data_IF_246412787261
#
_entry.id   IF_246412787261
#
_cell.length_a   1.000
_cell.length_b   1.000
_cell.length_c   1.000
_cell.angle_alpha   90.00
_cell.angle_beta   90.00
_cell.angle_gamma   90.00
#
_symmetry.space_group_name_H-M   'P 1'
#
loop_
_entity.id
_entity.type
_entity.pdbx_description
1 polymer ?
#
# COMPACT_ATOMS: atom_id res chain seq x y z
N UNK A 1 -92.02 -45.64 7.58
CA UNK A 1 -91.00 -45.44 8.32
C UNK A 1 -89.90 -44.21 7.84
N UNK A 2 -89.89 -43.21 8.66
CA UNK A 2 -88.89 -42.16 8.92
C UNK A 2 -88.90 -40.86 8.12
N UNK A 3 -89.60 -40.19 8.54
CA UNK A 3 -89.09 -38.77 8.86
C UNK A 3 -88.26 -37.55 7.85
N UNK A 4 -88.54 -36.07 7.32
CA UNK A 4 -87.74 -35.45 6.62
C UNK A 4 -86.49 -35.16 7.11
N UNK A 5 -85.68 -34.77 6.38
CA UNK A 5 -84.58 -33.65 6.46
C UNK A 5 -84.39 -32.47 5.37
N UNK A 6 -84.79 -31.31 6.17
CA UNK A 6 -84.21 -29.89 6.25
C UNK A 6 -82.78 -29.94 6.52
N UNK A 7 -81.63 -29.27 5.69
CA UNK A 7 -80.61 -28.70 5.96
C UNK A 7 -79.96 -27.58 5.15
N UNK A 8 -80.16 -26.37 5.10
CA UNK A 8 -79.77 -25.12 5.44
C UNK A 8 -78.31 -24.78 4.28
N UNK A 9 -77.83 -23.69 4.28
CA UNK A 9 -76.91 -23.15 2.91
C UNK A 9 -75.72 -23.37 3.68
N UNK A 10 -74.44 -23.46 3.14
CA UNK A 10 -72.98 -23.48 3.39
C UNK A 10 -72.95 -21.85 3.42
N UNK A 11 -72.18 -21.83 4.99
CA UNK A 11 -71.89 -20.64 5.32
C UNK A 11 -70.31 -20.36 5.04
N UNK A 12 -69.47 -19.18 4.75
CA UNK A 12 -67.96 -19.03 5.44
C UNK A 12 -67.14 -19.46 4.60
N UNK A 13 -66.24 -18.11 3.36
CA UNK A 13 -65.26 -17.62 3.90
C UNK A 13 -64.03 -17.75 5.18
N UNK A 14 -62.87 -18.93 4.47
CA UNK A 14 -61.68 -18.83 5.36
C UNK A 14 -60.89 -18.03 3.95
N UNK A 15 -60.58 -17.08 3.97
CA UNK A 15 -59.27 -16.76 2.94
C UNK A 15 -58.59 -16.76 4.40
N UNK A 16 -57.23 -17.51 4.26
CA UNK A 16 -56.25 -17.71 5.31
C UNK A 16 -55.65 -15.75 5.04
N UNK A 17 -55.47 -15.29 6.65
CA UNK A 17 -54.85 -14.14 6.71
C UNK A 17 -53.98 -13.92 5.79
N UNK A 18 -53.38 -13.02 5.20
CA UNK A 18 -52.19 -12.68 4.26
C UNK A 18 -51.36 -13.10 5.33
N UNK A 19 -49.87 -14.28 4.90
CA UNK A 19 -48.83 -14.03 5.88
C UNK A 19 -48.41 -12.42 6.19
N UNK A 20 -47.95 -12.35 7.15
CA UNK A 20 -47.54 -10.89 7.13
C UNK A 20 -45.89 -11.19 6.60
N UNK A 21 -46.03 -9.66 5.77
CA UNK A 21 -44.96 -9.69 4.71
C UNK A 21 -43.66 -9.69 5.79
N UNK A 22 -42.40 -10.55 5.78
CA UNK A 22 -40.86 -10.09 6.16
C UNK A 22 -40.89 -8.49 6.77
N UNK A 23 -40.66 -8.51 7.91
CA UNK A 23 -40.60 -6.71 8.77
C UNK A 23 -39.15 -6.45 8.04
N UNK A 24 -39.41 -4.93 7.28
CA UNK A 24 -38.61 -4.23 7.07
C UNK A 24 -37.40 -4.61 7.45
N UNK A 25 -36.24 -4.72 7.08
CA UNK A 25 -34.82 -5.16 8.11
C UNK A 25 -34.53 -3.80 9.03
N UNK A 26 -34.98 -2.64 8.61
CA UNK A 26 -34.92 -1.04 9.32
C UNK A 26 -35.80 -0.85 10.78
N UNK A 27 -36.99 -1.73 10.46
CA UNK A 27 -37.35 -1.87 11.48
C UNK A 27 -37.29 -2.66 12.72
N UNK A 28 -36.05 -3.21 12.45
CA UNK A 28 -35.75 -4.70 13.54
C UNK A 28 -34.59 -3.77 14.64
N UNK A 29 -34.63 -4.14 15.91
CA UNK A 29 -34.38 -3.21 17.11
C UNK A 29 -32.21 -3.18 16.59
N UNK A 30 -31.33 -2.18 16.61
CA UNK A 30 -30.52 -2.24 16.41
C UNK A 30 -29.46 -3.45 16.42
N UNK A 31 -29.61 -4.01 17.72
CA UNK A 31 -28.82 -5.29 18.29
C UNK A 31 -28.99 -6.19 16.70
N UNK A 32 -30.08 -6.62 16.53
CA UNK A 32 -30.52 -7.79 15.62
C UNK A 32 -30.16 -7.25 14.30
N UNK A 33 -30.49 -6.11 13.51
CA UNK A 33 -29.78 -5.42 12.55
C UNK A 33 -27.84 -5.66 12.63
N UNK A 34 -27.14 -5.58 13.24
CA UNK A 34 -25.73 -5.38 13.67
C UNK A 34 -25.48 -7.01 13.66
N UNK A 35 -26.33 -8.23 14.39
CA UNK A 35 -25.98 -9.60 13.96
C UNK A 35 -26.19 -9.82 13.00
N UNK A 36 -27.40 -9.48 12.21
CA UNK A 36 -27.66 -10.02 11.05
C UNK A 36 -26.68 -9.99 9.45
N UNK A 37 -25.96 -8.50 9.84
CA UNK A 37 -25.05 -7.72 9.25
C UNK A 37 -23.99 -8.35 9.58
N UNK A 38 -23.10 -8.55 10.84
CA UNK A 38 -21.79 -9.07 11.33
C UNK A 38 -21.84 -11.19 10.39
N UNK A 39 -23.33 -11.90 10.11
CA UNK A 39 -23.57 -13.22 9.84
C UNK A 39 -23.12 -13.36 8.28
N UNK A 40 -23.55 -11.76 7.64
CA UNK A 40 -23.26 -11.95 6.38
C UNK A 40 -21.82 -11.88 5.56
N UNK A 41 -20.86 -11.72 6.43
CA UNK A 41 -19.49 -11.98 6.09
C UNK A 41 -18.26 -12.50 7.24
N UNK A 42 -17.40 -13.67 6.86
CA UNK A 42 -16.41 -14.14 7.68
C UNK A 42 -15.27 -13.70 7.65
N UNK A 43 -14.66 -12.25 8.22
CA UNK A 43 -13.22 -11.68 7.78
C UNK A 43 -12.34 -12.90 8.48
N UNK A 44 -12.63 -13.97 8.45
CA UNK A 44 -11.30 -14.96 9.26
C UNK A 44 -11.35 -16.18 8.22
N UNK A 45 -12.53 -16.44 7.17
CA UNK A 45 -13.09 -17.52 6.51
C UNK A 45 -11.91 -17.20 5.47
N UNK A 46 -11.07 -18.86 4.73
CA UNK A 46 -10.59 -18.30 3.34
C UNK A 46 -11.11 -17.76 2.46
N UNK A 47 -10.58 -17.33 1.57
CA UNK A 47 -11.23 -16.71 0.50
C UNK A 47 -12.11 -17.96 -0.51
N UNK A 48 -13.89 -17.92 -0.78
CA UNK A 48 -14.54 -18.31 -1.77
C UNK A 48 -13.60 -19.04 -2.40
N UNK A 49 -13.07 -18.27 -3.71
CA UNK A 49 -12.06 -18.98 -4.43
C UNK A 49 -11.03 -20.05 -4.18
N UNK A 50 -10.98 -20.29 -2.91
CA UNK A 50 -10.14 -21.82 -2.78
C UNK A 50 -8.48 -21.04 -2.50
N UNK A 51 -8.24 -19.70 -2.58
CA UNK A 51 -7.25 -19.20 -2.36
C UNK A 51 -6.96 -18.78 -1.32
N UNK A 52 -5.66 -18.93 -0.83
CA UNK A 52 -5.22 -18.61 0.97
C UNK A 52 -5.82 -17.36 1.39
N UNK A 53 -6.14 -17.02 2.74
CA UNK A 53 -6.39 -16.08 3.31
C UNK A 53 -4.72 -14.63 2.69
N UNK A 54 -5.36 -13.96 2.73
CA UNK A 54 -5.15 -12.84 2.33
C UNK A 54 -5.83 -10.95 3.28
N UNK A 55 -4.96 -10.84 4.34
CA UNK A 55 -5.47 -9.73 4.33
C UNK A 55 -5.77 -8.95 4.16
N UNK A 56 -4.80 -7.95 2.63
CA UNK A 56 -5.83 -6.73 2.06
C UNK A 56 -6.82 -7.31 1.31
N UNK A 57 -7.45 -8.32 0.60
CA UNK A 57 -8.02 -8.93 0.18
C UNK A 57 -9.39 -8.71 1.08
N UNK A 58 -9.55 -8.97 2.11
CA UNK A 58 -10.57 -9.44 3.07
C UNK A 58 -10.69 -7.55 4.04
N UNK A 59 -9.32 -6.87 3.64
CA UNK A 59 -9.92 -5.67 4.39
C UNK A 59 -10.60 -4.71 3.60
N UNK A 60 -10.14 -4.65 1.92
CA UNK A 60 -10.69 -4.38 0.58
C UNK A 60 -12.12 -5.03 0.33
N UNK A 61 -12.16 -6.04 1.03
CA UNK A 61 -13.35 -6.41 1.01
C UNK A 61 -14.85 -5.27 1.76
N UNK A 62 -13.96 -5.61 2.96
CA UNK A 62 -15.33 -4.60 4.02
C UNK A 62 -15.13 -3.13 3.75
N UNK A 63 -14.02 -2.66 3.47
CA UNK A 63 -14.21 -1.51 3.18
C UNK A 63 -14.97 -1.08 1.49
N UNK A 64 -15.17 -1.87 0.52
CA UNK A 64 -15.94 -1.52 -0.70
C UNK A 64 -17.87 -1.93 0.01
N UNK A 65 -17.76 -3.05 0.88
CA UNK A 65 -19.31 -3.44 1.21
C UNK A 65 -19.30 -2.10 2.15
N UNK A 66 -18.70 -1.45 3.22
CA UNK A 66 -18.85 -0.22 3.93
C UNK A 66 -19.57 0.86 2.79
N UNK A 67 -18.29 0.84 2.19
CA UNK A 67 -19.01 2.06 0.92
C UNK A 67 -19.98 2.41 0.25
N UNK A 68 -20.23 1.29 -0.09
CA UNK A 68 -21.56 0.45 -0.91
C UNK A 68 -22.70 0.70 0.24
N UNK A 69 -22.58 0.36 0.92
CA UNK A 69 -23.96 0.15 2.02
C UNK A 69 -24.29 1.54 2.90
N UNK A 70 -23.16 2.33 2.93
CA UNK A 70 -23.04 4.03 3.85
C UNK A 70 -23.76 4.63 2.76
N UNK A 71 -23.85 4.50 1.76
CA UNK A 71 -23.96 5.91 0.22
C UNK A 71 -25.27 5.26 0.61
N UNK A 72 -26.22 4.56 0.20
CA UNK A 72 -27.29 3.77 -0.08
C UNK A 72 -28.32 3.70 0.91
N UNK A 73 -27.91 3.56 2.14
CA UNK A 73 -28.89 3.81 3.35
C UNK A 73 -28.54 4.72 4.94
N UNK A 74 -29.48 5.96 5.14
CA UNK A 74 -28.79 6.46 5.93
C UNK A 74 -29.05 5.84 7.71
N UNK A 75 -30.44 5.52 7.83
CA UNK A 75 -31.21 4.77 8.83
C UNK A 75 -30.15 3.62 8.92
N UNK A 76 -29.35 3.32 8.81
CA UNK A 76 -28.48 1.90 9.63
C UNK A 76 -26.86 1.83 9.21
N UNK A 77 -26.51 3.72 9.07
CA UNK A 77 -25.36 3.70 9.10
C UNK A 77 -24.46 3.61 10.54
N UNK A 78 -25.14 4.17 11.63
CA UNK A 78 -24.60 3.55 12.86
C UNK A 78 -24.27 2.22 13.04
N UNK A 79 -24.99 0.89 12.76
CA UNK A 79 -25.36 -0.03 12.57
C UNK A 79 -23.85 -1.30 11.69
N UNK A 80 -23.75 -0.16 10.16
CA UNK A 80 -22.24 -0.12 9.52
C UNK A 80 -21.42 -0.22 10.01
N UNK A 81 -21.21 1.29 11.04
CA UNK A 81 -19.85 1.01 11.42
C UNK A 81 -19.56 0.68 12.60
N UNK A 82 -20.63 -0.09 13.67
CA UNK A 82 -20.21 -0.79 14.37
C UNK A 82 -19.57 -2.50 13.88
N UNK A 83 -20.39 -2.58 12.69
CA UNK A 83 -20.08 -3.85 11.98
C UNK A 83 -18.52 -3.77 11.22
N UNK A 84 -18.21 -2.89 10.64
CA UNK A 84 -16.78 -2.53 9.98
C UNK A 84 -16.15 -2.83 10.96
N UNK A 85 -15.85 -1.99 12.16
CA UNK A 85 -15.32 -2.19 13.28
C UNK A 85 -14.97 -3.37 14.06
N UNK A 86 -15.82 -4.12 14.26
CA UNK A 86 -15.90 -5.73 14.48
C UNK A 86 -15.17 -6.35 13.69
N UNK A 87 -15.42 -6.87 12.31
CA UNK A 87 -14.81 -6.92 11.32
C UNK A 87 -13.45 -7.04 11.48
N UNK A 88 -12.75 -5.59 11.13
CA UNK A 88 -11.65 -4.64 11.01
C UNK A 88 -10.83 -5.36 12.41
N UNK A 89 -11.57 -5.65 13.66
CA UNK A 89 -10.79 -5.91 14.58
C UNK A 89 -10.58 -7.82 14.74
N UNK A 90 -11.88 -7.83 14.04
CA UNK A 90 -11.47 -9.94 13.95
C UNK A 90 -10.19 -10.09 12.91
N UNK A 91 -10.26 -9.34 11.82
CA UNK A 91 -9.34 -9.51 11.08
C UNK A 91 -8.18 -9.06 11.13
N UNK A 92 -7.79 -8.13 12.42
CA UNK A 92 -6.48 -7.93 12.94
C UNK A 92 -6.19 -9.06 13.53
N UNK A 93 -6.74 -9.59 14.43
CA UNK A 93 -6.58 -10.43 15.38
C UNK A 93 -6.07 -11.47 14.73
N UNK A 94 -6.64 -12.11 13.39
CA UNK A 94 -6.14 -13.38 12.73
C UNK A 94 -4.82 -12.91 11.89
N UNK A 95 -4.81 -11.83 11.95
CA UNK A 95 -3.48 -11.10 11.02
C UNK A 95 -2.34 -11.19 12.30
N UNK A 96 -2.70 -11.03 13.72
CA UNK A 96 -1.38 -10.99 14.29
C UNK A 96 -0.97 -12.18 14.36
N UNK A 97 -2.05 -13.18 14.54
CA UNK A 97 -2.28 -14.71 15.08
C UNK A 97 -1.07 -15.25 13.97
N UNK A 98 -1.37 -15.11 12.73
CA UNK A 98 -0.57 -15.48 11.38
C UNK A 98 1.07 -14.82 12.19
N UNK A 99 0.99 -13.97 12.55
CA UNK A 99 2.56 -13.46 12.40
C UNK A 99 3.33 -13.56 13.16
N UNK A 100 2.65 -14.14 14.35
CA UNK A 100 3.18 -14.27 16.02
C UNK A 100 3.75 -15.83 15.90
N UNK A 101 2.80 -16.79 15.56
CA UNK A 101 2.70 -18.21 15.39
C UNK A 101 4.54 -18.86 15.11
N UNK A 102 5.11 -18.24 14.47
CA UNK A 102 5.86 -19.47 13.55
C UNK A 102 7.31 -18.49 13.44
N UNK A 103 7.71 -16.99 13.91
CA UNK A 103 8.24 -16.50 13.03
C UNK A 103 9.68 -16.85 12.99
N UNK A 104 10.34 -17.18 14.30
CA UNK A 104 11.97 -17.27 14.02
C UNK A 104 12.45 -18.45 13.71
N UNK A 105 10.96 -19.80 13.49
CA UNK A 105 11.39 -21.24 12.70
C UNK A 105 11.03 -21.42 11.29
N UNK A 106 10.45 -20.40 10.63
CA UNK A 106 10.36 -20.21 9.27
C UNK A 106 11.37 -20.26 8.39
N UNK A 107 11.15 -20.93 7.51
CA UNK A 107 12.41 -20.71 6.18
C UNK A 107 12.20 -19.65 5.64
N UNK A 108 13.06 -19.12 4.77
CA UNK A 108 12.64 -17.88 3.99
C UNK A 108 11.33 -18.04 3.46
N UNK A 109 10.99 -18.88 2.33
CA UNK A 109 10.07 -18.73 1.40
C UNK A 109 8.28 -19.03 2.20
N UNK A 110 8.73 -19.35 3.72
CA UNK A 110 7.60 -19.70 4.30
C UNK A 110 7.26 -17.61 4.88
N UNK A 111 8.39 -17.28 5.70
CA UNK A 111 8.42 -15.81 5.46
C UNK A 111 7.48 -14.93 4.96
N UNK A 112 7.89 -15.25 3.19
CA UNK A 112 7.41 -14.46 2.28
C UNK A 112 6.01 -14.93 2.71
N UNK A 113 5.94 -16.01 2.30
CA UNK A 113 4.45 -16.23 2.39
C UNK A 113 3.07 -15.47 3.83
N UNK A 114 3.80 -15.98 4.44
CA UNK A 114 3.50 -14.85 6.26
C UNK A 114 2.94 -13.49 5.56
N UNK A 115 4.15 -12.97 4.93
CA UNK A 115 3.80 -11.84 4.83
C UNK A 115 3.32 -11.53 3.26
N UNK A 116 3.20 -11.56 2.66
CA UNK A 116 2.04 -11.87 1.40
C UNK A 116 0.80 -11.67 2.18
N UNK A 117 0.12 -12.90 3.08
CA UNK A 117 -0.97 -13.25 3.60
C UNK A 117 -1.14 -11.70 4.39
N UNK A 118 -0.40 -11.30 5.44
CA UNK A 118 -0.39 -10.23 6.70
C UNK A 118 -0.74 -8.75 5.86
N UNK A 119 0.10 -8.75 4.46
CA UNK A 119 0.38 -7.37 4.28
C UNK A 119 0.19 -7.34 2.67
N UNK A 120 -0.40 -8.19 2.02
CA UNK A 120 -0.43 -8.71 0.60
C UNK A 120 1.42 -8.59 -0.09
N UNK A 121 1.13 -9.21 -1.58
CA UNK A 121 2.11 -9.64 -2.84
C UNK A 121 2.88 -8.25 -2.78
N UNK A 122 2.26 -7.01 -2.80
CA UNK A 122 3.43 -5.94 -3.08
C UNK A 122 3.70 -5.19 -2.16
N UNK A 123 3.77 -5.24 -0.76
CA UNK A 123 4.21 -4.77 0.75
C UNK A 123 5.27 -5.14 1.16
N UNK A 124 5.79 -6.18 0.40
CA UNK A 124 7.04 -6.81 0.88
C UNK A 124 7.98 -5.88 1.27
N UNK A 125 8.96 -6.19 2.15
CA UNK A 125 9.70 -4.70 3.17
C UNK A 125 10.36 -4.44 1.79
N UNK A 126 11.67 -5.21 1.29
CA UNK A 126 12.74 -5.19 0.26
C UNK A 126 11.78 -4.88 -0.87
N UNK A 127 10.68 -4.94 -1.20
CA UNK A 127 10.26 -4.82 -2.62
C UNK A 127 9.94 -3.13 -2.40
N UNK A 128 9.06 -2.82 -1.72
CA UNK A 128 8.74 -1.18 -1.00
C UNK A 128 10.28 -0.39 -1.03
N UNK A 129 11.17 -1.03 0.07
CA UNK A 129 12.35 0.13 -0.52
C UNK A 129 12.88 -0.03 -1.17
N UNK A 130 13.30 -1.21 -2.04
CA UNK A 130 13.64 -1.37 -3.50
C UNK A 130 13.14 -0.72 -4.24
N UNK A 131 11.83 -0.09 -4.55
CA UNK A 131 11.27 0.12 -4.98
C UNK A 131 11.19 2.21 -5.08
N UNK A 132 11.21 2.50 -3.42
CA UNK A 132 11.65 3.65 -3.07
C UNK A 132 12.69 4.20 -3.92
N UNK A 133 14.15 3.65 -3.26
CA UNK A 133 15.11 4.00 -3.84
C UNK A 133 15.68 3.84 -4.81
N UNK A 134 14.88 3.02 -5.67
CA UNK A 134 14.96 2.88 -7.18
C UNK A 134 15.09 4.24 -7.88
N UNK A 135 13.27 4.59 -7.31
CA UNK A 135 13.16 6.01 -7.76
C UNK A 135 14.03 7.09 -7.17
N UNK A 136 14.08 7.33 -6.23
CA UNK A 136 15.07 8.35 -5.91
C UNK A 136 16.11 8.70 -6.69
N UNK A 137 16.89 7.25 -6.83
CA UNK A 137 18.07 7.04 -7.71
C UNK A 137 18.09 7.53 -8.92
N UNK A 138 16.90 7.07 -9.55
CA UNK A 138 16.78 7.50 -10.92
C UNK A 138 16.31 8.93 -11.24
N UNK A 139 15.81 9.71 -10.05
CA UNK A 139 15.51 11.21 -10.24
C UNK A 139 16.46 11.89 -9.99
N UNK A 140 17.98 11.34 -8.71
CA UNK A 140 19.10 12.06 -9.11
C UNK A 140 19.77 11.83 -9.97
N UNK A 141 20.21 10.95 -10.41
CA UNK A 141 20.80 10.58 -11.34
C UNK A 141 20.29 11.45 -12.64
N UNK A 142 18.81 11.69 -13.31
CA UNK A 142 18.31 12.39 -14.36
C UNK A 142 18.71 13.81 -13.76
N UNK A 143 18.52 14.24 -12.85
CA UNK A 143 18.50 16.14 -12.19
C UNK A 143 19.91 16.51 -12.62
N UNK A 144 20.40 15.16 -11.83
CA UNK A 144 22.46 15.39 -11.97
C UNK A 144 22.98 15.21 -13.28
N UNK A 145 22.69 14.63 -14.15
CA UNK A 145 22.76 13.90 -15.83
C UNK A 145 22.94 15.73 -16.04
N UNK A 146 21.40 16.11 -16.25
CA UNK A 146 21.17 17.45 -16.57
C UNK A 146 22.46 18.48 -16.05
N UNK A 147 22.37 18.82 -14.78
CA UNK A 147 23.59 19.89 -14.26
C UNK A 147 24.81 19.52 -14.97
N UNK A 148 25.35 18.71 -15.15
CA UNK A 148 26.74 18.10 -15.58
C UNK A 148 27.05 17.82 -16.72
N UNK A 149 25.79 18.08 -17.62
CA UNK A 149 26.37 17.58 -19.24
C UNK A 149 27.25 17.57 -19.38
N UNK A 150 27.44 19.10 -19.12
CA UNK A 150 29.49 19.45 -20.12
C UNK A 150 30.48 18.98 -19.21
N UNK A 151 30.03 17.96 -18.35
CA UNK A 151 31.11 17.18 -17.76
C UNK A 151 31.18 15.69 -18.40
N UNK A 152 30.04 15.18 -18.92
CA UNK A 152 29.94 14.04 -19.94
C UNK A 152 30.37 14.16 -21.08
N UNK A 153 30.63 15.83 -21.71
CA UNK A 153 31.15 15.80 -22.93
C UNK A 153 33.06 16.35 -22.67
N UNK A 154 33.47 16.26 -21.36
CA UNK A 154 34.70 16.74 -21.12
C UNK A 154 35.19 15.33 -21.05
N UNK A 155 34.54 14.23 -20.30
CA UNK A 155 35.08 13.31 -19.63
C UNK A 155 34.72 11.67 -20.63
N UNK A 156 34.09 12.39 -22.07
CA UNK A 156 33.73 11.73 -22.61
C UNK A 156 33.02 10.05 -22.70
N UNK A 157 32.48 10.17 -21.69
CA UNK A 157 31.77 9.41 -21.11
C UNK A 157 30.79 9.08 -20.22
N UNK A 158 29.64 8.85 -20.28
CA UNK A 158 28.94 8.78 -18.99
C UNK A 158 29.34 8.30 -17.64
N UNK A 159 30.07 6.47 -18.07
CA UNK A 159 30.37 6.11 -16.85
C UNK A 159 31.62 6.54 -16.06
N UNK A 160 32.42 7.24 -16.78
CA UNK A 160 32.93 8.15 -16.27
C UNK A 160 33.20 9.58 -15.39
N UNK A 161 31.95 10.02 -15.47
CA UNK A 161 31.52 11.35 -15.24
C UNK A 161 30.48 10.53 -14.08
N UNK A 162 29.84 9.31 -14.32
CA UNK A 162 29.05 9.08 -13.30
C UNK A 162 29.74 8.39 -12.10
N UNK A 163 31.66 7.94 -12.24
CA UNK A 163 31.85 7.79 -11.03
C UNK A 163 32.67 9.13 -9.96
N UNK A 164 32.44 10.17 -11.09
CA UNK A 164 32.87 11.59 -9.75
C UNK A 164 31.88 11.79 -9.17
N UNK A 165 30.75 11.60 -9.61
CA UNK A 165 29.55 12.29 -8.57
C UNK A 165 28.75 10.84 -7.82
N UNK A 166 29.08 10.78 -7.21
CA UNK A 166 28.47 9.69 -6.14
C UNK A 166 27.10 10.22 -5.18
N UNK A 167 26.41 9.02 -5.63
CA UNK A 167 24.92 9.59 -4.75
C UNK A 167 24.97 9.65 -3.27
N UNK A 168 24.26 11.04 -2.83
CA UNK A 168 24.84 10.64 -0.70
C UNK A 168 24.39 10.19 0.24
N UNK A 169 23.22 9.30 -0.78
CA UNK A 169 22.02 8.43 0.24
C UNK A 169 23.06 6.90 0.06
N UNK A 170 23.66 7.12 -0.88
CA UNK A 170 23.74 5.33 -1.92
C UNK A 170 24.74 5.72 -2.37
N UNK A 171 25.96 5.69 -1.89
CA UNK A 171 27.13 5.37 -2.59
C UNK A 171 27.43 4.38 -3.96
N UNK A 172 26.62 3.54 -3.85
CA UNK A 172 26.51 2.24 -4.81
C UNK A 172 25.44 2.24 -5.96
N UNK A 173 24.39 3.10 -5.61
CA UNK A 173 23.33 3.83 -6.03
C UNK A 173 23.54 3.33 -8.15
N UNK A 174 24.52 4.26 -8.61
CA UNK A 174 24.54 3.66 -9.96
C UNK A 174 25.52 2.83 -10.39
N UNK A 175 26.23 1.65 -9.86
CA UNK A 175 26.29 0.55 -10.13
C UNK A 175 25.52 -0.42 -9.76
N UNK A 176 24.11 -0.38 -9.41
CA UNK A 176 22.96 -0.71 -9.77
C UNK A 176 22.11 -0.61 -10.68
N UNK A 177 22.13 0.71 -11.48
CA UNK A 177 21.53 1.25 -12.23
C UNK A 177 22.00 0.96 -13.37
N UNK A 178 22.98 0.40 -13.74
CA UNK A 178 23.28 -0.22 -15.22
C UNK A 178 22.88 -1.40 -15.42
N UNK A 179 22.56 -2.20 -14.50
CA UNK A 179 21.60 -3.84 -14.72
C UNK A 179 20.35 -3.75 -14.05
N UNK A 180 19.61 -2.58 -14.13
CA UNK A 180 18.28 -2.57 -14.34
C UNK A 180 16.98 -3.60 -14.60
N UNK A 181 17.51 -4.46 -15.73
CA UNK A 181 16.63 -5.60 -16.19
C UNK A 181 17.08 -7.06 -15.39
N UNK A 182 17.83 -6.96 -14.02
CA UNK A 182 17.98 -8.47 -13.43
C UNK A 182 17.39 -8.19 -12.26
N UNK A 183 15.98 -8.53 -11.70
CA UNK A 183 15.74 -8.84 -10.83
C UNK A 183 15.20 -10.15 -10.72
N UNK A 184 15.63 -11.08 -12.11
CA UNK A 184 15.49 -12.07 -12.25
C UNK A 184 16.40 -12.78 -12.47
N UNK A 185 17.93 -13.02 -12.17
CA UNK A 185 19.10 -13.56 -12.80
C UNK A 185 20.06 -14.43 -11.32
N UNK A 186 19.44 -13.93 -10.47
CA UNK A 186 20.44 -14.67 -9.49
C UNK A 186 21.67 -14.15 -9.08
N UNK A 187 22.35 -12.96 -9.81
CA UNK A 187 23.35 -12.33 -9.90
C UNK A 187 23.33 -11.90 -8.26
N UNK A 188 24.48 -11.68 -7.51
CA UNK A 188 24.75 -11.08 -6.27
C UNK A 188 24.50 -10.09 -5.95
N UNK A 189 23.53 -9.85 -5.04
CA UNK A 189 22.98 -8.45 -4.56
C UNK A 189 23.78 -7.90 -3.50
N UNK A 190 24.81 -8.45 -3.54
CA UNK A 190 26.11 -8.18 -2.51
C UNK A 190 26.13 -6.71 -1.95
N UNK A 191 25.80 -5.88 -2.74
CA UNK A 191 25.56 -4.28 -2.13
C UNK A 191 24.54 -3.41 -2.08
N UNK A 192 23.18 -3.96 -1.42
CA UNK A 192 22.56 -2.87 -0.91
C UNK A 192 23.11 -1.73 -0.02
N UNK A 193 21.92 -1.42 -0.03
CA UNK A 193 21.92 0.16 0.95
C UNK A 193 21.21 -0.37 2.20
N UNK A 194 22.40 -0.40 2.98
CA UNK A 194 22.08 -0.55 4.36
C UNK A 194 21.22 0.83 5.13
N UNK A 195 20.12 1.18 4.91
CA UNK A 195 18.80 2.10 5.55
C UNK A 195 19.59 2.29 6.83
N UNK A 196 18.96 3.74 7.68
CA UNK A 196 19.73 4.30 8.84
C UNK A 196 19.59 2.81 9.83
N UNK A 197 18.47 2.10 9.56
CA UNK A 197 18.44 0.86 10.50
C UNK A 197 19.74 -0.23 10.45
N UNK A 198 20.72 0.15 9.58
CA UNK A 198 21.56 -0.68 9.60
C UNK A 198 21.29 -1.76 8.76
N UNK A 199 20.39 -2.36 8.32
CA UNK A 199 20.20 -3.18 7.68
C UNK A 199 20.01 -4.18 6.29
N UNK A 200 20.31 -4.88 5.98
CA UNK A 200 20.17 -5.14 4.45
C UNK A 200 18.90 -5.82 4.03
N UNK A 201 18.14 -4.93 3.10
CA UNK A 201 17.03 -5.33 2.50
C UNK A 201 17.53 -6.08 0.99
N UNK A 202 18.01 -7.60 1.24
CA UNK A 202 18.49 -8.09 0.38
C UNK A 202 16.72 -8.67 -0.17
N UNK A 203 16.53 -8.82 -1.09
CA UNK A 203 14.98 -8.94 -2.41
C UNK A 203 14.20 -10.64 -1.38
N UNK A 204 15.59 -11.51 -0.80
CA UNK A 204 14.74 -12.61 0.04
C UNK A 204 14.08 -12.21 1.12
N UNK A 205 15.41 -11.41 1.83
CA UNK A 205 15.17 -10.76 3.36
C UNK A 205 15.92 -11.55 3.87
N UNK A 206 16.48 -13.00 3.79
CA UNK A 206 16.79 -14.34 4.59
C UNK A 206 17.74 -14.06 5.59
N UNK A 207 19.08 -13.04 5.53
CA UNK A 207 20.23 -12.94 5.91
C UNK A 207 20.30 -11.82 7.37
N UNK A 208 19.04 -11.38 7.57
CA UNK A 208 19.39 -10.01 8.17
C UNK A 208 18.42 -9.68 8.87
N UNK A 209 16.89 -10.65 9.07
CA UNK A 209 15.78 -9.94 9.66
C UNK A 209 15.90 -10.22 11.01
N UNK A 210 14.92 -8.92 11.95
CA UNK A 210 14.35 -8.53 13.02
C UNK A 210 14.16 -10.03 13.47
N UNK A 211 14.03 -10.32 14.84
CA UNK A 211 13.33 -11.56 15.24
C UNK A 211 11.82 -11.67 15.60
N UNK A 212 11.25 -10.44 15.48
CA UNK A 212 9.72 -10.44 15.06
C UNK A 212 9.40 -9.95 13.60
N UNK A 213 8.05 -10.11 13.09
CA UNK A 213 7.35 -9.26 12.25
C UNK A 213 7.06 -8.39 12.68
N UNK A 214 6.95 -7.49 13.76
CA UNK A 214 6.35 -6.26 13.92
C UNK A 214 7.80 -5.26 13.87
N UNK A 215 9.02 -5.96 14.43
CA UNK A 215 9.89 -5.40 14.63
C UNK A 215 10.62 -5.44 13.19
N UNK A 216 10.42 -6.48 11.84
CA UNK A 216 10.63 -5.90 10.52
C UNK A 216 9.86 -5.11 9.72
N UNK A 217 8.55 -5.11 10.14
CA UNK A 217 7.59 -3.96 9.76
C UNK A 217 8.11 -2.47 10.30
N UNK A 218 8.33 -2.09 11.35
CA UNK A 218 8.46 -1.32 11.95
C UNK A 218 10.38 -0.30 11.58
N UNK A 219 11.24 -1.48 11.15
CA UNK A 219 12.35 -1.33 10.81
C UNK A 219 12.08 -0.91 9.14
N UNK A 220 11.19 -1.98 8.48
CA UNK A 220 10.81 -1.81 6.99
C UNK A 220 10.18 0.05 6.94
N UNK A 221 9.51 0.40 7.67
CA UNK A 221 8.56 1.59 7.85
C UNK A 221 9.99 2.84 7.97
N UNK A 222 10.93 2.57 8.97
CA UNK A 222 11.75 3.65 9.68
C UNK A 222 12.27 4.21 8.06
N UNK A 223 12.99 2.87 7.70
CA UNK A 223 14.03 3.31 6.14
C UNK A 223 13.14 3.95 4.69
N UNK A 224 11.91 3.26 4.88
CA UNK A 224 10.49 3.78 4.12
C UNK A 224 11.15 5.12 4.17
N UNK A 225 10.67 5.52 5.51
CA UNK A 225 10.27 7.36 5.38
C UNK A 225 11.89 7.76 5.78
N UNK A 226 13.27 7.27 5.95
CA UNK A 226 14.06 7.90 5.68
C UNK A 226 14.29 8.19 4.08
N UNK A 227 14.11 7.23 2.97
CA UNK A 227 14.53 7.45 1.57
C UNK A 227 13.50 8.66 1.24
N UNK A 228 12.36 8.61 1.88
CA UNK A 228 11.27 9.55 1.24
C UNK A 228 11.76 10.87 2.24
N UNK A 229 12.34 11.21 3.12
CA UNK A 229 13.18 12.49 3.91
C UNK A 229 14.36 12.47 2.59
N UNK A 230 15.16 11.54 2.25
CA UNK A 230 16.40 11.95 1.15
C UNK A 230 15.85 12.45 0.12
N UNK A 231 14.78 11.92 -0.37
CA UNK A 231 13.82 12.37 -1.77
C UNK A 231 13.43 14.00 -1.90
N UNK A 232 12.83 13.98 -0.54
CA UNK A 232 12.04 15.48 0.04
C UNK A 232 13.21 16.62 -0.22
N UNK A 233 14.51 16.80 0.62
CA UNK A 233 15.17 17.26 0.74
C UNK A 233 16.42 17.62 -0.38
N UNK A 234 16.54 16.33 -1.35
CA UNK A 234 17.09 16.41 -3.17
C UNK A 234 16.16 17.15 -3.46
N UNK A 235 14.75 17.02 -3.89
CA UNK A 235 14.20 17.69 -4.55
C UNK A 235 13.87 19.24 -4.00
N UNK A 236 14.30 19.41 -2.98
CA UNK A 236 14.06 20.74 -2.51
C UNK A 236 15.42 21.50 -2.67
N UNK A 237 16.62 20.82 -2.82
CA UNK A 237 17.94 21.31 -2.61
C UNK A 237 17.75 21.66 -4.26
N UNK A 238 17.61 20.85 -5.48
CA UNK A 238 17.82 20.79 -6.54
C UNK A 238 16.80 22.29 -6.80
N UNK A 239 15.81 22.63 -6.62
CA UNK A 239 14.91 23.54 -6.85
C UNK A 239 15.42 24.95 -6.66
N UNK A 240 15.80 24.66 -5.69
CA UNK A 240 16.37 25.95 -4.55
C UNK A 240 17.72 26.86 -5.79
N UNK A 241 18.57 25.40 -5.99
CA UNK A 241 19.44 25.25 -6.98
C UNK A 241 19.25 25.94 -8.59
N UNK A 242 17.97 25.63 -9.09
CA UNK A 242 17.29 25.69 -10.04
C UNK A 242 17.14 27.19 -10.35
N UNK A 243 16.27 27.96 -9.04
CA UNK A 243 15.64 29.07 -9.41
C UNK A 243 16.85 30.42 -8.95
N UNK A 244 18.30 29.72 -8.26
CA UNK A 244 19.30 30.32 -8.14
C UNK A 244 20.12 30.90 -9.78
N UNK A 245 20.34 29.69 -10.39
CA UNK A 245 20.49 29.73 -11.96
C UNK A 245 19.99 30.44 -12.44
N UNK A 246 18.58 30.40 -12.40
CA UNK A 246 17.69 31.30 -13.02
C UNK A 246 17.84 32.70 -12.93
N UNK A 247 17.92 33.18 -11.63
CA UNK A 247 18.43 34.52 -11.56
C UNK A 247 19.67 34.92 -11.62
N UNK A 248 20.63 34.25 -11.38
CA UNK A 248 21.93 34.60 -12.32
C UNK A 248 22.36 34.67 -13.68
N UNK A 249 21.62 34.02 -14.16
CA UNK A 249 20.86 34.52 -15.61
C UNK A 249 20.50 35.58 -16.17
N UNK A 250 19.50 35.82 -15.50
CA UNK A 250 18.38 37.03 -15.59
C UNK A 250 19.23 38.21 -15.81
N UNK A 251 19.90 38.19 -14.51
CA UNK A 251 20.98 39.10 -14.28
C UNK A 251 22.05 39.35 -15.32
N UNK A 252 22.74 38.30 -15.86
CA UNK A 252 23.35 38.59 -16.59
C UNK A 252 23.58 39.36 -18.14
N UNK A 253 21.70 38.83 -18.21
CA UNK A 253 21.14 38.92 -19.27
C UNK A 253 21.13 40.63 -19.37
N UNK A 254 20.60 41.41 -17.93
CA UNK A 254 20.38 42.55 -17.67
C UNK A 254 21.29 43.48 -18.07
N UNK A 255 22.47 42.98 -17.11
CA UNK A 255 24.06 43.57 -17.57
C UNK A 255 24.16 43.70 -18.70
N UNK A 256 24.27 42.79 -19.76
CA UNK A 256 24.81 42.73 -21.30
C UNK A 256 23.83 44.25 -21.79
N UNK A 257 22.24 44.07 -21.57
CA UNK A 257 21.62 45.16 -21.82
C UNK A 257 22.11 46.65 -21.49
N UNK A 258 22.35 46.96 -19.72
CA UNK A 258 22.53 48.00 -19.63
C UNK A 258 24.31 48.36 -20.44
N UNK A 259 25.23 47.41 -20.45
CA UNK A 259 26.30 47.66 -21.16
C UNK A 259 26.19 47.67 -22.59
N UNK A 260 25.23 47.01 -23.49
CA UNK A 260 24.92 47.64 -24.67
C UNK A 260 24.26 49.11 -24.59
N UNK A 261 23.76 49.66 -24.02
CA UNK A 261 23.03 51.09 -23.95
C UNK A 261 23.99 52.47 -23.93
N UNK A 262 24.77 51.66 -22.89
CA UNK A 262 26.02 53.21 -22.41
C UNK A 262 26.83 53.39 -23.47
N UNK A 263 26.95 52.18 -24.78
CA UNK A 263 27.93 52.44 -25.93
C UNK A 263 27.00 52.76 -27.17
N UNK A 264 25.87 53.87 -27.24
CA UNK A 264 24.98 53.82 -28.22
C UNK A 264 24.57 55.96 -27.61
#
# INVERSE_FOLDING_TARGET
MTRPTDISPAKNDQSSPPQPLPGKFTSLASEHQQQILMESYDPTADCPSGEPWEYTTHFNAIEKWFTILNNTCLKIRPNLAYVKTQWTAQLNAKRLEIASSTWPTLTTAQREAVWVQTRGPRSSPWRRISRKLYILNRDWRFKTSKKYEHLYHEVGSYEAADQQIPCPWDVQARRRGLFGHLVDSGVQADNWVQGPSGMEWEASGARHMPHTWEALAGVADGDVAYIEDCHRVFTEAYRLEEEEWKKTRELSEEEKKTLSFEYF
#
